data_IF_749244958903
#
_entry.id   IF_749244958903
#
_cell.length_a   1.000
_cell.length_b   1.000
_cell.length_c   1.000
_cell.angle_alpha   90.00
_cell.angle_beta   90.00
_cell.angle_gamma   90.00
#
_symmetry.space_group_name_H-M   'P 1'
#
loop_
_entity.id
_entity.type
_entity.pdbx_description
1 polymer ?
#
# COMPACT_ATOMS: atom_id res chain seq x y z
N UNK A 1 -14.13 -15.60 -5.26
CA UNK A 1 -13.11 -15.53 -5.64
C UNK A 1 -12.10 -14.47 -4.36
N UNK A 2 -10.98 -14.94 -4.13
CA UNK A 2 -10.23 -14.41 -3.47
C UNK A 2 -9.11 -13.97 -4.30
N UNK A 3 -8.41 -12.63 -4.09
CA UNK A 3 -7.01 -12.38 -4.63
C UNK A 3 -6.39 -11.43 -3.70
N UNK A 4 -5.03 -11.64 -3.66
CA UNK A 4 -3.94 -10.55 -2.75
C UNK A 4 -2.98 -9.89 -3.55
N UNK A 5 -3.29 -8.84 -3.36
CA UNK A 5 -2.41 -7.84 -4.24
C UNK A 5 -2.21 -6.51 -3.17
N UNK A 6 -0.83 -5.96 -3.26
CA UNK A 6 -0.63 -4.65 -2.46
C UNK A 6 -0.27 -3.78 -3.22
N UNK A 7 -0.76 -2.74 -2.59
CA UNK A 7 -0.40 -1.29 -3.76
C UNK A 7 -0.23 -0.32 -2.88
N UNK A 8 0.74 0.87 -3.39
CA UNK A 8 1.46 2.11 -3.03
C UNK A 8 0.64 2.97 -3.21
N UNK A 9 0.21 2.97 -4.67
CA UNK A 9 -0.53 3.44 -5.13
C UNK A 9 -2.27 3.45 -5.13
N UNK A 10 -2.88 4.24 -4.50
CA UNK A 10 -4.87 4.22 -4.74
C UNK A 10 -4.97 4.27 -6.28
N UNK A 11 -4.19 5.40 -7.42
CA UNK A 11 -4.72 5.04 -8.62
C UNK A 11 -4.35 3.55 -9.01
N UNK A 12 -3.04 2.94 -9.09
CA UNK A 12 -3.35 1.45 -9.72
C UNK A 12 -4.17 0.85 -9.18
N UNK A 13 -3.95 0.81 -7.88
CA UNK A 13 -5.33 0.16 -7.24
C UNK A 13 -6.97 0.22 -7.66
N UNK A 14 -7.04 1.51 -7.57
CA UNK A 14 -8.41 1.48 -8.71
C UNK A 14 -8.39 1.05 -9.74
N UNK A 15 -7.09 1.52 -10.71
CA UNK A 15 -7.42 0.99 -12.06
C UNK A 15 -7.69 -0.91 -11.84
N UNK A 16 -6.78 -1.92 -11.39
CA UNK A 16 -6.61 -2.80 -10.98
C UNK A 16 -8.49 -3.65 -10.76
N UNK A 17 -9.15 -2.77 -9.72
CA UNK A 17 -10.09 -3.26 -9.27
C UNK A 17 -11.15 -2.63 -10.37
N UNK A 18 -11.18 -2.00 -10.83
CA UNK A 18 -11.73 -1.76 -12.10
C UNK A 18 -11.09 -2.45 -13.36
N UNK A 19 -10.21 -3.11 -13.65
CA UNK A 19 -10.15 -4.36 -14.33
C UNK A 19 -10.29 -5.84 -13.85
N UNK A 20 -10.98 -6.56 -12.79
CA UNK A 20 -11.64 -7.15 -12.03
C UNK A 20 -13.04 -6.77 -12.90
N UNK A 21 -13.74 -5.50 -11.86
CA UNK A 21 -15.02 -5.30 -11.75
C UNK A 21 -15.46 -5.42 -13.41
N UNK A 22 -14.70 -5.16 -14.57
CA UNK A 22 -14.82 -5.41 -15.97
C UNK A 22 -14.91 -7.08 -16.41
N UNK A 23 -14.87 -7.52 -15.73
CA UNK A 23 -14.32 -9.20 -16.04
C UNK A 23 -15.60 -10.00 -15.69
N UNK A 24 -16.71 -8.81 -14.81
CA UNK A 24 -17.97 -9.46 -14.83
C UNK A 24 -17.71 -10.17 -13.30
N UNK A 25 -16.76 -9.09 -12.24
CA UNK A 25 -16.79 -9.40 -11.06
C UNK A 25 -17.10 -8.22 -10.04
N UNK A 26 -17.69 -7.88 -8.76
CA UNK A 26 -18.39 -7.50 -7.94
C UNK A 26 -17.17 -7.72 -6.86
N UNK A 27 -16.67 -6.57 -6.15
CA UNK A 27 -16.04 -7.06 -5.00
C UNK A 27 -17.06 -6.59 -3.26
N UNK A 28 -16.99 -7.54 -2.96
CA UNK A 28 -17.97 -7.85 -1.95
C UNK A 28 -17.06 -7.49 -0.11
N UNK A 29 -15.71 -7.96 -0.18
CA UNK A 29 -15.33 -7.61 1.37
C UNK A 29 -13.32 -6.80 0.67
N UNK A 30 -12.84 -6.15 1.26
CA UNK A 30 -11.63 -5.63 1.64
C UNK A 30 -10.89 -6.19 2.33
N UNK A 31 -9.73 -6.54 2.58
CA UNK A 31 -8.80 -6.39 4.05
C UNK A 31 -8.09 -5.41 4.13
N UNK A 32 -7.40 -4.78 5.37
CA UNK A 32 -6.93 -4.05 5.16
C UNK A 32 -5.23 -4.71 4.70
N UNK A 33 -5.23 -5.81 4.84
CA UNK A 33 -3.90 -6.65 4.77
C UNK A 33 -3.78 -7.12 2.64
N UNK A 34 -4.39 -6.14 1.92
CA UNK A 34 -4.29 -6.27 0.45
C UNK A 34 -5.27 -7.41 0.36
N UNK A 35 -5.97 -8.24 1.01
CA UNK A 35 -6.86 -9.39 0.41
C UNK A 35 -8.25 -9.21 -0.06
N UNK A 36 -8.81 -9.34 -1.24
CA UNK A 36 -10.13 -9.01 -2.36
C UNK A 36 -10.28 -10.08 -2.35
N UNK A 37 -12.13 -9.85 -1.75
CA UNK A 37 -13.00 -11.02 -2.36
C UNK A 37 -13.91 -10.22 -3.65
N UNK A 38 -14.04 -11.22 -4.29
CA UNK A 38 -14.83 -10.74 -5.44
C UNK A 38 -16.12 -12.19 -5.57
N UNK A 39 -17.33 -11.81 -6.05
CA UNK A 39 -18.59 -12.95 -6.60
C UNK A 39 -18.48 -12.18 -8.04
N UNK A 40 -18.65 -13.51 -8.84
CA UNK A 40 -19.54 -13.20 -10.04
C UNK A 40 -20.84 -12.56 -10.34
N UNK A 41 -21.00 -11.51 -11.19
CA UNK A 41 -21.98 -10.90 -11.58
C UNK A 41 -22.00 -10.60 -13.00
N UNK A 42 -23.25 -10.43 -13.50
CA UNK A 42 -23.46 -10.13 -14.54
C UNK A 42 -23.91 -8.65 -14.94
N UNK A 43 -23.90 -7.60 -14.01
CA UNK A 43 -24.30 -6.57 -13.81
C UNK A 43 -22.84 -5.86 -13.73
N UNK A 44 -22.14 -4.83 -14.47
CA UNK A 44 -21.33 -3.77 -14.77
C UNK A 44 -20.93 -3.14 -13.51
N UNK A 45 -20.19 -2.95 -12.33
CA UNK A 45 -19.96 -2.22 -11.30
C UNK A 45 -18.65 -1.12 -11.85
N UNK A 46 -18.24 -0.18 -11.05
CA UNK A 46 -17.36 0.92 -10.87
C UNK A 46 -17.05 1.19 -9.68
N UNK A 47 -15.55 1.13 -9.49
CA UNK A 47 -15.10 1.39 -8.14
C UNK A 47 -14.44 2.52 -8.28
N UNK A 48 -14.70 3.73 -7.15
CA UNK A 48 -13.76 4.53 -7.38
C UNK A 48 -12.95 4.57 -5.49
N UNK A 49 -11.35 5.10 -5.57
CA UNK A 49 -10.99 5.31 -4.33
C UNK A 49 -10.82 7.11 -3.53
N UNK A 50 -11.59 7.18 -2.63
CA UNK A 50 -11.69 8.41 -2.47
C UNK A 50 -10.26 8.58 -0.89
N UNK A 51 -9.60 9.40 -0.55
CA UNK A 51 -9.29 9.60 0.47
C UNK A 51 -9.44 10.95 1.38
N UNK A 52 -10.01 10.48 2.60
CA UNK A 52 -10.31 11.43 3.55
C UNK A 52 -9.31 11.14 4.72
N UNK A 53 -9.34 12.66 5.52
CA UNK A 53 -8.38 12.63 6.70
C UNK A 53 -9.21 12.48 7.39
N UNK A 54 -8.84 12.19 9.04
CA UNK A 54 -9.93 12.24 10.20
C UNK A 54 -11.14 12.67 10.57
N UNK A 55 -11.87 11.78 9.95
CA UNK A 55 -13.55 13.14 10.29
C UNK A 55 -14.06 11.93 11.38
N UNK A 56 -14.36 13.04 12.02
CA UNK A 56 -15.76 13.07 13.23
C UNK A 56 -16.87 11.78 12.95
N UNK A 57 -17.42 10.94 13.70
CA UNK A 57 -18.28 9.72 13.24
C UNK A 57 -19.57 10.63 12.48
N UNK A 58 -20.06 11.70 13.23
CA UNK A 58 -20.86 12.60 12.54
C UNK A 58 -20.52 12.97 11.20
N UNK A 59 -19.35 13.50 11.05
CA UNK A 59 -19.08 13.91 9.68
C UNK A 59 -18.96 12.75 8.74
N UNK A 60 -18.44 11.71 9.25
CA UNK A 60 -18.22 10.72 8.34
C UNK A 60 -19.82 10.02 7.81
N UNK A 61 -20.33 10.27 8.17
CA UNK A 61 -21.81 9.85 8.37
C UNK A 61 -22.67 10.74 7.33
N UNK A 62 -22.57 11.83 7.30
CA UNK A 62 -22.81 12.77 6.38
C UNK A 62 -22.17 12.49 5.07
N UNK A 63 -20.84 12.30 5.16
CA UNK A 63 -20.13 12.35 4.05
C UNK A 63 -20.67 11.05 3.19
N UNK A 64 -20.95 9.92 3.98
CA UNK A 64 -21.50 8.64 3.48
C UNK A 64 -22.95 8.34 2.76
N UNK A 65 -23.99 9.45 3.73
CA UNK A 65 -24.94 9.58 3.12
C UNK A 65 -25.03 10.36 1.54
N UNK A 66 -24.61 11.16 1.87
CA UNK A 66 -24.10 12.35 0.79
C UNK A 66 -23.65 11.44 -0.93
N UNK A 67 -22.98 10.07 -0.88
CA UNK A 67 -22.97 9.24 -2.06
C UNK A 67 -24.26 8.09 -1.91
N UNK A 68 -24.07 7.50 -0.82
CA UNK A 68 -25.44 6.86 -1.11
C UNK A 68 -26.45 7.52 -1.57
N UNK A 69 -26.84 8.60 -1.40
CA UNK A 69 -28.01 9.08 -2.34
C UNK A 69 -27.79 9.55 -3.79
N UNK A 70 -26.32 9.16 -4.44
CA UNK A 70 -26.23 9.52 -5.41
C UNK A 70 -25.47 7.62 -5.89
N UNK A 71 -26.13 6.80 -5.50
CA UNK A 71 -25.93 5.46 -5.42
C UNK A 71 -24.64 4.58 -5.18
N UNK A 72 -23.76 5.34 -4.86
CA UNK A 72 -22.22 4.84 -4.14
C UNK A 72 -22.68 3.69 -3.45
N UNK A 73 -22.18 2.81 -3.07
CA UNK A 73 -22.40 1.58 -2.04
C UNK A 73 -20.87 1.62 -1.29
N UNK A 74 -20.87 1.99 0.07
CA UNK A 74 -19.70 2.47 1.33
C UNK A 74 -19.13 0.43 0.61
N UNK A 75 -18.14 0.54 0.60
CA UNK A 75 -17.50 -0.90 0.88
C UNK A 75 -16.48 -1.35 2.31
N UNK A 76 -15.75 -0.31 2.41
CA UNK A 76 -14.82 0.01 3.44
C UNK A 76 -14.04 1.23 3.82
N UNK A 77 -13.66 1.79 4.72
CA UNK A 77 -13.02 2.78 5.21
C UNK A 77 -12.88 2.86 6.49
N UNK A 78 -12.03 4.23 6.95
CA UNK A 78 -11.76 4.07 8.43
C UNK A 78 -12.08 5.54 9.00
N UNK A 79 -12.89 5.85 9.74
CA UNK A 79 -12.91 6.90 10.20
C UNK A 79 -12.08 7.96 10.72
N UNK A 80 -10.93 7.10 11.25
CA UNK A 80 -8.81 7.52 11.71
C UNK A 80 -8.44 7.95 10.37
N UNK A 81 -9.09 8.21 9.60
CA UNK A 81 -8.56 8.53 8.24
C UNK A 81 -7.65 7.64 7.45
N UNK A 82 -8.04 8.03 5.88
CA UNK A 82 -7.49 6.37 4.95
C UNK A 82 -7.99 6.41 3.80
N UNK A 83 -8.35 5.54 2.93
CA UNK A 83 -8.55 5.13 1.78
C UNK A 83 -10.27 4.75 1.99
N UNK A 84 -11.26 5.54 1.36
CA UNK A 84 -12.79 5.42 1.16
C UNK A 84 -12.91 4.37 0.17
N UNK A 85 -13.57 3.35 -0.05
CA UNK A 85 -13.61 2.41 -0.94
C UNK A 85 -14.98 2.47 -1.39
N UNK A 86 -15.50 2.92 -2.64
CA UNK A 86 -16.60 3.35 -3.67
C UNK A 86 -17.27 2.52 -4.23
N UNK A 87 -18.21 1.60 -4.40
CA UNK A 87 -18.56 0.86 -5.66
C UNK A 87 -20.66 1.33 -5.82
N UNK A 88 -19.94 1.58 -7.77
CA UNK A 88 -21.71 1.90 -7.96
C UNK A 88 -22.03 0.57 -9.37
N UNK A 89 -22.88 0.50 -9.25
CA UNK A 89 -23.01 0.55 -10.65
C UNK A 89 -23.53 1.29 -11.99
N UNK A 90 -22.50 0.44 -12.95
CA UNK A 90 -22.22 1.41 -13.86
C UNK A 90 -23.58 1.69 -15.40
N UNK A 91 -24.07 3.18 -14.05
CA UNK A 91 -24.62 3.93 -15.33
C UNK A 91 -23.87 5.34 -16.04
N UNK A 92 -22.77 5.49 -15.99
CA UNK A 92 -22.25 6.46 -17.15
C UNK A 92 -21.65 7.29 -15.85
N UNK A 93 -22.23 7.30 -14.69
CA UNK A 93 -21.80 8.62 -14.08
C UNK A 93 -21.19 8.15 -12.93
N UNK A 94 -19.80 7.85 -13.26
CA UNK A 94 -18.55 7.22 -12.65
C UNK A 94 -17.26 8.05 -11.62
N UNK A 95 -17.39 9.58 -11.87
CA UNK A 95 -17.03 10.45 -11.48
C UNK A 95 -17.14 10.29 -9.36
N UNK A 96 -16.38 10.18 -9.13
CA UNK A 96 -16.86 11.02 -7.37
C UNK A 96 -15.70 12.06 -7.42
N UNK A 97 -16.62 13.11 -7.16
CA UNK A 97 -15.70 14.28 -6.75
C UNK A 97 -15.05 14.40 -5.39
N UNK A 98 -13.85 13.49 -5.63
CA UNK A 98 -12.63 13.62 -4.87
C UNK A 98 -11.63 15.28 -5.11
N UNK A 99 -12.08 15.64 -3.72
CA UNK A 99 -11.17 17.32 -3.73
C UNK A 99 -9.87 17.33 -4.35
N UNK A 100 -9.04 17.95 -5.26
CA UNK A 100 -7.35 18.19 -5.50
C UNK A 100 -7.34 18.20 -4.29
N UNK A 101 -7.32 18.68 -3.78
CA UNK A 101 -6.83 19.19 -2.22
C UNK A 101 -7.13 18.24 -1.12
N UNK A 102 -7.87 16.96 -1.35
CA UNK A 102 -7.46 15.63 -0.47
C UNK A 102 -6.60 14.95 -1.08
N UNK A 103 -6.60 14.70 -2.48
CA UNK A 103 -5.41 14.07 -2.94
C UNK A 103 -3.95 14.36 -2.79
N UNK A 104 -3.61 15.94 -2.86
CA UNK A 104 -2.69 16.83 -2.33
C UNK A 104 -2.28 16.30 -1.36
N UNK A 105 -2.60 16.48 -0.33
CA UNK A 105 -2.81 16.08 1.25
C UNK A 105 -2.44 14.53 1.51
N UNK A 106 -2.72 14.17 0.95
CA UNK A 106 -2.21 12.38 0.61
C UNK A 106 -0.73 11.91 0.59
N UNK A 107 -0.60 12.75 -0.62
CA UNK A 107 0.82 12.36 -1.26
C UNK A 107 1.82 13.00 -0.31
N UNK A 108 1.33 14.21 0.04
CA UNK A 108 2.18 14.61 1.36
C UNK A 108 3.00 13.82 2.36
N UNK A 109 1.52 13.02 3.12
CA UNK A 109 1.70 12.04 4.03
C UNK A 109 2.38 10.85 3.51
N UNK A 110 1.90 10.41 2.67
CA UNK A 110 2.70 9.07 1.96
C UNK A 110 4.50 9.35 2.32
N UNK A 111 4.76 10.73 1.86
CA UNK A 111 5.98 11.18 1.97
C UNK A 111 6.53 11.33 3.40
N UNK A 112 5.62 11.61 4.05
CA UNK A 112 6.22 11.69 4.96
C UNK A 112 6.25 10.52 6.31
N UNK A 113 5.34 9.72 6.10
CA UNK A 113 5.67 7.86 6.35
C UNK A 113 6.04 7.68 5.65
N UNK A 114 6.85 7.30 4.56
CA UNK A 114 7.82 6.74 3.98
C UNK A 114 9.07 7.24 4.24
N UNK A 115 9.71 8.36 4.55
CA UNK A 115 10.50 8.94 4.64
C UNK A 115 11.28 8.55 6.35
N UNK A 116 9.93 8.58 7.17
CA UNK A 116 10.68 8.82 8.51
C UNK A 116 10.46 6.97 8.88
N UNK A 117 9.70 6.29 7.91
CA UNK A 117 9.85 4.66 8.03
C UNK A 117 11.60 4.51 7.06
N UNK A 118 11.66 5.00 6.39
CA UNK A 118 13.05 4.95 5.67
C UNK A 118 13.75 5.27 6.74
N UNK A 119 13.97 6.37 7.63
CA UNK A 119 14.86 6.68 8.64
C UNK A 119 15.12 5.19 9.78
N UNK A 120 13.83 5.35 10.27
CA UNK A 120 13.97 4.37 11.45
C UNK A 120 14.43 2.87 10.92
N UNK A 121 14.25 2.38 9.40
CA UNK A 121 14.78 1.10 9.24
C UNK A 121 16.40 1.38 8.66
N UNK A 122 16.92 2.62 8.43
CA UNK A 122 18.29 3.15 8.05
C UNK A 122 18.92 2.82 9.37
N UNK A 123 18.37 3.34 10.65
CA UNK A 123 18.43 3.67 11.70
C UNK A 123 19.39 1.96 12.75
N UNK A 124 18.37 1.04 12.48
CA UNK A 124 18.27 -0.29 12.43
C UNK A 124 18.95 -1.08 11.75
N UNK A 125 19.25 -0.84 10.24
CA UNK A 125 20.32 -1.09 9.46
C UNK A 125 21.58 -0.90 10.20
N UNK A 126 21.99 0.12 10.46
CA UNK A 126 23.05 0.55 10.72
C UNK A 126 23.37 0.04 11.80
N UNK A 127 22.85 -0.23 13.11
CA UNK A 127 22.61 -0.86 14.50
C UNK A 127 23.16 -2.43 13.91
N UNK A 128 22.58 -3.16 13.10
CA UNK A 128 22.58 -4.36 12.78
C UNK A 128 23.76 -4.31 12.07
N UNK A 129 24.66 -3.39 11.16
CA UNK A 129 25.70 -3.76 10.46
C UNK A 129 26.98 -3.04 11.07
N UNK A 130 26.82 -2.46 12.07
CA UNK A 130 28.18 -2.19 12.51
C UNK A 130 29.02 -2.76 13.84
N UNK A 131 28.24 -3.54 14.17
CA UNK A 131 28.97 -4.02 14.66
C UNK A 131 28.84 -5.71 14.51
N UNK A 132 28.30 -6.08 13.04
CA UNK A 132 28.43 -7.78 13.19
C UNK A 132 28.42 -7.50 11.57
N UNK A 133 29.12 -7.90 10.28
CA UNK A 133 29.01 -8.12 8.99
C UNK A 133 27.84 -9.13 9.17
N UNK A 134 27.05 -9.00 7.33
CA UNK A 134 25.81 -9.80 7.08
C UNK A 134 26.13 -11.77 7.69
N UNK A 135 27.54 -12.03 7.86
CA UNK A 135 27.74 -13.12 8.67
C UNK A 135 28.29 -12.82 9.50
N UNK A 136 27.72 -13.73 10.93
CA UNK A 136 28.43 -13.30 12.27
C UNK A 136 29.24 -14.58 12.49
N UNK A 137 29.20 -15.54 11.74
CA UNK A 137 30.42 -16.78 11.83
C UNK A 137 31.88 -16.56 11.28
N UNK A 138 32.34 -16.23 12.59
CA UNK A 138 33.75 -15.85 12.49
C UNK A 138 34.77 -17.02 11.88
N UNK A 139 35.63 -16.01 10.98
CA UNK A 139 36.61 -17.23 10.29
C UNK A 139 35.72 -17.84 9.07
N UNK A 140 34.38 -17.13 8.42
CA UNK A 140 33.71 -18.16 7.45
C UNK A 140 34.25 -18.38 6.20
N UNK A 141 35.13 -17.13 5.90
CA UNK A 141 35.78 -17.13 4.21
C UNK A 141 37.24 -17.70 4.49
N UNK A 142 37.45 -18.31 5.43
CA UNK A 142 38.66 -18.81 5.82
C UNK A 142 38.62 -20.08 6.29
N UNK A 143 37.29 -21.05 6.49
CA UNK A 143 37.21 -22.05 6.70
C UNK A 143 37.01 -22.93 4.88
N UNK A 144 37.76 -24.27 5.39
CA UNK A 144 37.98 -25.19 4.09
C UNK A 144 36.90 -26.29 4.00
N UNK A 145 36.77 -26.56 2.44
CA UNK A 145 35.98 -27.78 2.21
C UNK A 145 34.43 -27.89 2.75
N UNK A 146 34.22 -28.96 3.52
CA UNK A 146 32.99 -28.96 3.52
C UNK A 146 32.66 -28.35 4.72
N UNK A 147 33.46 -28.03 5.61
CA UNK A 147 32.43 -27.36 6.78
C UNK A 147 32.23 -25.68 6.23
N UNK A 148 33.15 -24.66 5.65
CA UNK A 148 32.76 -23.85 4.69
C UNK A 148 30.92 -23.84 4.26
N UNK A 149 30.73 -24.99 3.04
CA UNK A 149 29.62 -24.87 3.12
C UNK A 149 28.38 -25.09 4.14
N UNK A 150 28.50 -26.00 4.84
CA UNK A 150 27.27 -25.92 6.43
C UNK A 150 27.65 -25.20 7.03
N UNK A 151 28.86 -24.22 7.24
CA UNK A 151 28.50 -22.82 7.85
C UNK A 151 27.41 -21.98 7.46
N UNK A 152 27.95 -21.87 5.67
CA UNK A 152 27.66 -20.47 5.08
C UNK A 152 26.12 -20.87 4.69
N UNK A 153 25.94 -21.85 4.13
CA UNK A 153 24.17 -22.93 3.97
C UNK A 153 23.47 -22.43 5.11
N UNK A 154 23.73 -22.72 6.50
CA UNK A 154 23.11 -22.56 7.88
C UNK A 154 22.85 -20.89 7.99
N UNK A 155 24.24 -20.35 8.06
CA UNK A 155 23.76 -19.27 8.07
C UNK A 155 23.32 -18.13 6.94
N UNK A 156 23.32 -18.31 6.00
CA UNK A 156 22.36 -17.58 5.13
C UNK A 156 20.85 -17.39 4.88
N UNK A 157 19.99 -18.27 5.81
CA UNK A 157 18.79 -17.72 5.67
C UNK A 157 18.86 -16.63 7.07
N UNK A 158 19.72 -16.64 7.56
CA UNK A 158 19.44 -15.66 8.94
C UNK A 158 20.12 -13.83 8.45
N UNK A 159 21.43 -14.45 7.56
CA UNK A 159 21.73 -13.37 6.83
C UNK A 159 20.45 -12.88 6.00
N UNK A 160 20.30 -13.26 5.33
CA UNK A 160 18.56 -13.06 4.31
C UNK A 160 17.96 -12.02 5.30
N UNK A 161 17.57 -12.66 6.43
CA UNK A 161 16.64 -12.09 7.29
C UNK A 161 16.87 -10.97 7.85
N UNK A 162 18.73 -10.72 7.96
CA UNK A 162 19.36 -9.35 8.65
C UNK A 162 19.63 -8.66 7.40
N UNK A 163 19.22 -8.76 6.29
CA UNK A 163 19.25 -7.95 5.32
C UNK A 163 17.69 -7.15 4.91
N UNK A 164 16.76 -7.85 5.46
CA UNK A 164 15.51 -7.21 5.43
C UNK A 164 15.29 -5.86 5.78
N UNK A 165 15.87 -5.07 6.79
CA UNK A 165 15.61 -3.84 6.62
C UNK A 165 16.47 -2.85 5.99
N UNK A 166 17.29 -3.43 5.41
CA UNK A 166 17.78 -2.29 4.10
C UNK A 166 16.92 -2.58 3.11
N UNK A 167 16.99 -3.80 2.76
CA UNK A 167 15.58 -3.81 1.31
C UNK A 167 14.41 -2.77 1.47
N UNK A 168 14.24 -2.69 3.25
CA UNK A 168 12.81 -1.71 3.61
C UNK A 168 13.02 -0.33 3.43
N UNK A 169 14.48 -0.22 3.38
CA UNK A 169 15.16 1.41 2.89
C UNK A 169 14.92 1.82 1.84
N UNK A 170 15.45 0.55 0.74
CA UNK A 170 14.89 0.91 -0.66
C UNK A 170 13.50 1.15 -1.15
N UNK A 171 12.82 0.14 -0.39
CA UNK A 171 11.13 -0.04 -1.05
C UNK A 171 10.78 1.50 -0.41
N UNK A 172 11.05 2.35 0.85
CA UNK A 172 10.55 3.27 1.50
C UNK A 172 10.81 4.42 0.36
N UNK A 173 12.30 4.59 -0.28
CA UNK A 173 12.51 5.72 -0.53
C UNK A 173 12.24 5.16 -2.04
N UNK A 174 11.55 4.15 -2.44
CA UNK A 174 11.10 4.20 -4.13
C UNK A 174 9.76 4.93 -3.79
N UNK A 175 8.54 4.29 -2.71
CA UNK A 175 7.44 5.11 -2.31
C UNK A 175 7.45 6.63 -2.15
N UNK A 176 8.69 7.18 -1.15
CA UNK A 176 9.12 8.34 -1.20
C UNK A 176 8.89 8.85 -2.68
N UNK A 177 9.82 8.87 -3.71
CA UNK A 177 9.89 8.98 -5.10
C UNK A 177 8.59 8.84 -6.23
N UNK A 178 7.87 7.86 -5.89
CA UNK A 178 6.68 8.13 -6.50
C UNK A 178 5.76 8.96 -6.18
N UNK A 179 5.56 8.55 -4.21
CA UNK A 179 4.65 10.30 -4.06
C UNK A 179 5.22 11.48 -4.55
N UNK A 180 6.23 11.67 -4.35
CA UNK A 180 6.52 13.27 -4.93
C UNK A 180 6.47 13.37 -5.72
N UNK A 181 6.81 12.58 -7.21
CA UNK A 181 6.63 12.88 -8.51
C UNK A 181 4.78 13.02 -8.58
N UNK A 182 4.13 12.19 -7.58
CA UNK A 182 2.66 12.82 -7.94
C UNK A 182 2.09 13.89 -7.07
N UNK A 183 2.86 14.18 -6.38
CA UNK A 183 2.55 15.33 -5.48
C UNK A 183 3.24 16.71 -6.20
N UNK A 184 3.90 16.46 -6.93
CA UNK A 184 4.73 17.71 -7.62
C UNK A 184 3.56 18.24 -9.09
N UNK A 185 3.32 17.28 -9.74
CA UNK A 185 2.63 17.22 -11.02
C UNK A 185 0.89 17.88 -10.55
N UNK A 186 0.50 17.83 -9.33
CA UNK A 186 -0.82 18.37 -8.50
C UNK A 186 -0.74 19.44 -8.15
N UNK A 187 0.60 19.64 -7.96
CA UNK A 187 1.05 21.17 -7.25
C UNK A 187 0.82 22.49 -8.96
N UNK A 188 1.33 21.68 -9.83
CA UNK A 188 2.05 22.99 -10.97
C UNK A 188 0.59 23.29 -12.07
N UNK A 189 -0.48 22.18 -11.85
CA UNK A 189 -1.87 22.59 -12.50
C UNK A 189 -2.50 23.70 -11.50
#
# INVERSE_FOLDING_TARGET
MKKFKMFVDIEKEEQWLNEQLQKGYRCTNISGLGIYTFEKTDKRYVMRLDYQEYLSKEKLNEYKGIYEDFGWNYLKGTWLGGIQYWQKEDDGQTEIFSDRQSRNNYYKRLMGYSSSLAIVFLLFSYTIYKDSGLYLTEGLWSMKGSLFWKAFLFETPFALLRSFPALMVAFYTISYYEAYRKYSMLKEK
#
